data_IF_194520480638
#
_entry.id   IF_194520480638
#
_cell.length_a   1.000
_cell.length_b   1.000
_cell.length_c   1.000
_cell.angle_alpha   90.00
_cell.angle_beta   90.00
_cell.angle_gamma   90.00
#
_symmetry.space_group_name_H-M   'P 1'
#
loop_
_entity.id
_entity.type
_entity.pdbx_description
1 polymer ?
#
# COMPACT_ATOMS: atom_id res chain seq x y z
N UNK A 1 -17.48 27.42 -7.45
CA UNK A 1 -18.47 26.11 -8.66
C UNK A 1 -17.85 25.24 -6.71
N UNK A 2 -19.08 24.82 -6.40
CA UNK A 2 -19.38 23.80 -5.43
C UNK A 2 -18.70 22.52 -5.93
N UNK A 3 -17.56 21.90 -5.28
CA UNK A 3 -17.17 20.57 -5.26
C UNK A 3 -18.71 19.63 -4.66
N UNK A 4 -19.38 18.86 -5.38
CA UNK A 4 -19.99 17.81 -4.78
C UNK A 4 -19.40 17.28 -4.41
N UNK A 5 -19.56 16.86 -3.03
CA UNK A 5 -19.12 15.66 -2.60
C UNK A 5 -19.21 13.97 -2.37
N UNK A 6 -18.52 13.49 -2.63
CA UNK A 6 -18.78 12.06 -3.14
C UNK A 6 -19.76 11.58 -1.91
N UNK A 7 -20.67 10.55 -2.68
CA UNK A 7 -21.28 9.77 -1.69
C UNK A 7 -20.57 8.69 -1.18
N UNK A 8 -21.19 7.81 -0.15
CA UNK A 8 -20.15 6.84 0.26
C UNK A 8 -20.14 5.36 -0.64
N UNK A 9 -21.17 5.29 -1.51
CA UNK A 9 -21.40 4.51 -2.30
C UNK A 9 -20.00 4.98 -3.73
N UNK A 10 -20.22 6.04 -4.30
CA UNK A 10 -18.47 6.37 -4.71
C UNK A 10 -17.46 6.55 -4.22
N UNK A 11 -17.06 6.87 -3.04
CA UNK A 11 -15.78 6.37 -2.17
C UNK A 11 -15.89 5.19 -2.47
N UNK A 12 -17.22 3.82 -2.07
CA UNK A 12 -16.20 2.73 -1.80
C UNK A 12 -16.22 2.10 -2.98
N UNK A 13 -16.93 2.84 -4.06
CA UNK A 13 -16.58 1.96 -5.49
C UNK A 13 -14.75 2.62 -5.80
N UNK A 14 -14.39 3.86 -5.81
CA UNK A 14 -13.28 4.66 -6.00
C UNK A 14 -12.46 3.37 -5.16
N UNK A 15 -12.44 2.98 -4.17
CA UNK A 15 -11.26 2.38 -3.21
C UNK A 15 -11.22 1.06 -3.83
N UNK A 16 -12.39 0.63 -4.21
CA UNK A 16 -12.66 -0.54 -4.67
C UNK A 16 -11.51 -1.08 -5.98
N UNK A 17 -11.52 0.13 -7.26
CA UNK A 17 -10.85 -0.28 -7.86
C UNK A 17 -8.84 0.09 -7.88
N UNK A 18 -8.69 1.12 -6.70
CA UNK A 18 -7.20 1.28 -6.22
C UNK A 18 -7.10 -0.24 -5.44
N UNK A 19 -7.84 -0.47 -4.76
CA UNK A 19 -7.48 -2.14 -4.15
C UNK A 19 -7.42 -3.27 -4.82
N UNK A 20 -8.10 -2.85 -5.98
CA UNK A 20 -7.70 -4.01 -7.00
C UNK A 20 -6.40 -3.99 -8.04
N UNK A 21 -6.25 -2.93 -8.07
CA UNK A 21 -5.17 -2.35 -9.06
C UNK A 21 -3.92 -2.65 -8.11
N UNK A 22 -4.15 -2.64 -6.71
CA UNK A 22 -2.62 -2.81 -6.32
C UNK A 22 -2.46 -4.12 -5.85
N UNK A 23 -3.63 -5.11 -5.98
CA UNK A 23 -3.60 -6.51 -5.68
C UNK A 23 -2.93 -6.88 -6.96
N UNK A 24 -3.44 -6.44 -8.26
CA UNK A 24 -2.67 -7.27 -9.62
C UNK A 24 -1.46 -6.82 -9.98
N UNK A 25 -1.32 -5.67 -9.38
CA UNK A 25 0.29 -5.54 -9.28
C UNK A 25 1.27 -6.37 -8.32
N UNK A 26 1.07 -6.44 -7.17
CA UNK A 26 1.58 -6.89 -6.58
C UNK A 26 1.38 -8.81 -6.86
N UNK A 27 0.79 -9.36 -7.08
CA UNK A 27 0.30 -10.72 -7.72
C UNK A 27 1.66 -10.68 -9.05
N UNK A 28 0.99 -9.83 -10.00
CA UNK A 28 1.96 -9.62 -11.23
C UNK A 28 3.23 -9.62 -11.03
N UNK A 29 4.02 -8.50 -9.67
CA UNK A 29 5.28 -8.98 -9.32
C UNK A 29 5.67 -9.96 -9.30
N UNK A 30 5.03 -10.56 -8.07
CA UNK A 30 5.12 -11.92 -7.68
C UNK A 30 5.32 -12.45 -8.84
N UNK A 31 4.38 -13.37 -9.70
CA UNK A 31 4.60 -13.63 -10.48
C UNK A 31 6.12 -14.01 -11.62
N UNK A 32 6.27 -12.71 -11.92
CA UNK A 32 7.38 -12.57 -12.42
C UNK A 32 8.80 -13.02 -12.04
N UNK A 33 8.46 -12.84 -10.84
CA UNK A 33 9.92 -13.25 -9.41
C UNK A 33 10.15 -15.00 -9.39
N UNK A 34 8.74 -15.66 -9.27
CA UNK A 34 8.11 -16.89 -9.28
C UNK A 34 9.12 -17.66 -10.63
N UNK A 35 8.85 -16.94 -12.32
CA UNK A 35 9.57 -17.13 -13.28
C UNK A 35 10.85 -17.02 -13.35
N UNK A 36 11.15 -15.65 -12.90
CA UNK A 36 12.67 -15.59 -13.09
C UNK A 36 13.42 -17.03 -12.12
N UNK A 37 12.85 -17.56 -11.02
CA UNK A 37 13.31 -18.21 -10.24
C UNK A 37 13.18 -19.63 -10.97
N UNK A 38 11.90 -19.70 -11.58
CA UNK A 38 11.78 -21.19 -11.98
C UNK A 38 12.60 -21.39 -13.58
N UNK A 39 13.18 -20.63 -14.35
CA UNK A 39 13.71 -20.68 -15.01
C UNK A 39 15.48 -20.49 -14.87
N UNK A 40 15.08 -20.26 -14.04
CA UNK A 40 17.33 -20.11 -13.55
C UNK A 40 17.57 -18.85 -14.13
N UNK A 41 17.04 -17.63 -14.29
CA UNK A 41 17.01 -16.46 -14.78
C UNK A 41 18.00 -15.91 -13.43
N UNK A 42 18.90 -15.11 -13.98
CA UNK A 42 19.65 -14.06 -12.72
C UNK A 42 18.42 -13.03 -11.98
N UNK A 43 18.23 -12.96 -10.75
CA UNK A 43 17.72 -12.52 -9.91
C UNK A 43 17.98 -10.81 -9.72
N UNK A 44 17.81 -9.57 -10.55
CA UNK A 44 18.62 -8.53 -10.18
C UNK A 44 17.42 -8.17 -9.53
N UNK A 45 18.36 -7.04 -8.62
CA UNK A 45 18.03 -6.35 -7.31
C UNK A 45 17.19 -5.84 -7.42
N UNK A 46 16.50 -5.38 -8.47
CA UNK A 46 15.58 -4.24 -9.11
C UNK A 46 14.44 -5.28 -9.35
N UNK A 47 14.41 -6.41 -9.52
CA UNK A 47 13.49 -7.64 -9.62
C UNK A 47 12.81 -7.48 -8.53
N UNK A 48 13.75 -7.92 -7.55
CA UNK A 48 13.16 -7.79 -5.71
C UNK A 48 12.41 -6.64 -4.84
N UNK A 49 13.43 -5.38 -5.63
CA UNK A 49 12.78 -4.05 -5.08
C UNK A 49 11.31 -3.97 -5.40
N UNK A 50 11.16 -4.25 -6.94
CA UNK A 50 9.77 -3.76 -7.95
C UNK A 50 8.43 -4.99 -7.01
N UNK A 51 9.13 -6.55 -6.23
CA UNK A 51 8.28 -6.50 -5.53
C UNK A 51 8.07 -5.81 -4.50
N UNK A 52 8.60 -6.22 -3.65
CA UNK A 52 9.26 -5.60 -2.33
C UNK A 52 8.10 -3.97 -1.99
N UNK A 53 8.36 -3.08 -2.77
CA UNK A 53 7.42 -2.16 -3.37
C UNK A 53 6.08 -2.74 -3.18
N UNK A 54 5.72 -2.91 -4.63
CA UNK A 54 4.17 -3.38 -5.13
C UNK A 54 3.43 -4.34 -3.72
N UNK A 55 4.38 -5.27 -2.91
CA UNK A 55 3.75 -5.87 -1.40
C UNK A 55 3.21 -5.15 -0.30
N UNK A 56 4.69 -4.01 -0.36
CA UNK A 56 4.18 -2.85 0.78
C UNK A 56 2.74 -2.22 0.27
N UNK A 57 3.02 -1.62 -0.87
CA UNK A 57 1.57 -1.03 -1.22
C UNK A 57 0.38 -1.62 -1.09
N UNK A 58 0.51 -2.91 -1.39
CA UNK A 58 -0.85 -3.59 -1.32
C UNK A 58 -1.01 -4.30 0.31
N UNK A 59 0.13 -3.92 1.32
CA UNK A 59 -0.39 -4.30 2.57
C UNK A 59 -1.26 -3.06 3.40
N UNK A 60 -0.96 -2.16 2.59
CA UNK A 60 -2.01 -0.55 3.33
C UNK A 60 -3.78 -1.06 2.74
N UNK A 61 -3.46 -1.80 1.70
CA UNK A 61 -4.96 -1.54 0.74
C UNK A 61 -5.66 -2.91 1.43
N UNK A 62 -4.87 -4.06 1.72
CA UNK A 62 -5.58 -5.05 2.81
C UNK A 62 -5.58 -4.74 4.04
N UNK A 63 -5.11 -4.14 4.67
CA UNK A 63 -5.53 -3.78 6.14
C UNK A 63 -7.04 -2.88 6.11
N UNK A 64 -6.99 -2.04 4.68
CA UNK A 64 -8.30 -1.19 4.68
C UNK A 64 -9.61 -2.78 4.12
N UNK A 65 -9.40 -3.72 3.62
CA UNK A 65 -10.11 -4.50 3.05
C UNK A 65 -10.86 -5.04 4.21
N UNK A 66 -9.72 -5.11 4.93
CA UNK A 66 -9.66 -6.20 6.40
C UNK A 66 -10.68 -5.57 7.38
N UNK A 67 -10.84 -4.32 7.57
CA UNK A 67 -12.05 -3.48 8.07
C UNK A 67 -13.06 -3.03 7.35
N UNK A 68 -13.09 -2.75 6.35
CA UNK A 68 -14.23 -2.81 5.55
C UNK A 68 -15.30 -4.41 5.42
N UNK A 69 -14.70 -5.56 5.24
CA UNK A 69 -14.99 -6.83 5.80
C UNK A 69 -15.48 -7.24 7.01
N UNK A 70 -14.99 -6.41 7.85
CA UNK A 70 -15.79 -6.05 9.87
C UNK A 70 -16.67 -5.83 9.89
N UNK A 71 -17.22 -4.72 8.64
CA UNK A 71 -18.15 -3.86 8.71
C UNK A 71 -18.18 -2.00 9.54
N UNK A 72 -16.87 -2.09 9.02
CA UNK A 72 -16.96 -0.74 9.49
C UNK A 72 -16.66 0.61 8.66
N UNK A 73 -17.69 1.55 8.73
CA UNK A 73 -18.33 2.51 7.78
C UNK A 73 -16.92 3.03 6.95
N UNK A 74 -17.04 2.53 5.61
CA UNK A 74 -15.98 3.43 4.74
C UNK A 74 -14.79 4.83 5.22
N UNK A 75 -15.87 5.86 5.73
CA UNK A 75 -15.25 7.09 6.24
C UNK A 75 -14.03 6.81 7.39
N UNK A 76 -14.93 5.75 8.15
CA UNK A 76 -14.04 5.40 9.43
C UNK A 76 -12.99 4.54 8.96
N UNK A 77 -13.16 3.81 8.37
CA UNK A 77 -12.09 2.56 7.96
C UNK A 77 -10.37 3.74 7.58
N UNK A 78 -10.61 4.26 6.28
CA UNK A 78 -10.10 4.96 5.14
C UNK A 78 -9.57 6.01 7.01
N UNK A 79 -10.16 6.80 7.56
CA UNK A 79 -9.74 7.93 8.76
C UNK A 79 -8.73 6.89 9.58
N UNK A 80 -9.08 5.87 9.73
CA UNK A 80 -8.46 4.74 10.94
C UNK A 80 -6.75 4.40 10.13
N UNK A 81 -7.04 4.02 8.97
CA UNK A 81 -6.01 3.72 8.70
C UNK A 81 -4.81 4.83 8.25
N UNK A 82 -5.53 6.19 8.00
CA UNK A 82 -4.71 7.46 7.94
C UNK A 82 -4.27 7.73 8.79
N UNK A 83 -4.67 7.45 10.29
CA UNK A 83 -3.91 8.32 11.22
C UNK A 83 -3.06 7.10 11.83
N UNK A 84 -2.96 5.91 11.70
CA UNK A 84 -2.17 4.86 12.03
C UNK A 84 -1.06 5.31 11.28
N UNK A 85 -1.08 5.32 9.38
CA UNK A 85 0.12 5.69 9.09
C UNK A 85 0.66 6.91 9.10
N UNK A 86 -0.11 7.98 9.23
CA UNK A 86 0.60 9.24 9.92
C UNK A 86 1.52 9.23 11.05
N UNK A 87 0.75 8.61 12.40
CA UNK A 87 1.52 8.10 13.60
C UNK A 87 2.90 7.51 12.98
N UNK A 88 2.92 6.27 12.25
CA UNK A 88 3.89 5.70 11.87
C UNK A 88 4.94 6.19 11.06
N UNK A 89 4.77 6.95 10.66
CA UNK A 89 5.92 8.35 9.53
C UNK A 89 6.46 8.73 10.51
N UNK A 90 5.34 9.75 11.39
CA UNK A 90 5.72 10.82 12.66
C UNK A 90 6.96 9.94 13.53
N UNK A 91 6.21 9.12 14.33
CA UNK A 91 7.43 8.34 14.81
C UNK A 91 8.73 7.36 14.55
N UNK A 92 8.56 7.62 13.41
CA UNK A 92 10.12 6.66 12.67
C UNK A 92 11.21 8.12 13.02
N UNK A 93 12.05 7.41 14.04
CA UNK A 93 13.30 8.47 14.20
C UNK A 93 14.57 7.30 13.32
N UNK A 94 15.45 7.55 12.74
CA UNK A 94 16.17 7.06 12.16
C UNK A 94 16.60 6.12 12.71
N UNK A 95 16.36 4.88 11.18
CA UNK A 95 16.49 3.61 11.43
C UNK A 95 18.08 3.33 11.20
N UNK A 96 18.56 3.04 12.34
CA UNK A 96 19.92 2.89 12.87
C UNK A 96 20.12 1.10 12.74
N UNK A 97 19.21 0.64 11.40
CA UNK A 97 19.95 -0.90 11.44
C UNK A 97 21.03 -1.30 10.82
N UNK A 98 21.95 -1.91 10.89
CA UNK A 98 23.41 -2.03 9.99
C UNK A 98 22.64 -3.20 8.48
N UNK A 99 21.52 -3.30 8.80
CA UNK A 99 21.14 -4.40 7.50
C UNK A 99 20.53 -3.52 6.73
N UNK A 100 21.19 -3.51 5.40
CA UNK A 100 20.47 -2.66 3.82
C UNK A 100 19.59 -2.96 3.80
N UNK A 101 19.56 -4.32 3.52
CA UNK A 101 17.62 -5.16 3.77
C UNK A 101 16.66 -4.93 4.41
N UNK A 102 17.07 -4.74 5.74
CA UNK A 102 15.75 -4.09 6.57
C UNK A 102 15.72 -2.66 6.36
N UNK A 103 16.71 -1.73 5.74
CA UNK A 103 16.74 -0.59 5.82
C UNK A 103 15.83 -0.27 4.60
N UNK A 104 15.64 -0.97 3.52
CA UNK A 104 15.35 -0.58 2.28
C UNK A 104 13.95 -1.10 2.19
N UNK A 105 13.67 -2.26 3.16
CA UNK A 105 12.24 -2.81 3.35
C UNK A 105 11.50 -1.73 4.09
N UNK A 106 12.08 -1.34 5.00
CA UNK A 106 11.37 -0.01 5.94
C UNK A 106 11.26 1.64 4.93
N UNK A 107 12.16 1.66 4.02
CA UNK A 107 11.83 2.68 3.44
C UNK A 107 10.76 2.16 2.21
N UNK A 108 10.38 1.36 1.28
CA UNK A 108 9.32 1.00 0.95
C UNK A 108 7.99 1.04 1.75
N UNK A 109 8.03 0.32 2.93
CA UNK A 109 6.82 1.26 3.48
C UNK A 109 6.55 2.28 3.99
N UNK A 110 7.70 3.12 4.27
CA UNK A 110 7.13 4.94 4.11
C UNK A 110 6.76 4.90 2.70
N UNK A 111 7.01 4.94 1.82
CA UNK A 111 6.47 5.08 0.99
C UNK A 111 5.24 4.99 0.25
N UNK A 112 5.04 3.26 0.81
CA UNK A 112 3.75 2.71 0.05
C UNK A 112 2.82 3.52 1.37
N UNK A 113 2.87 3.85 2.50
CA UNK A 113 2.27 4.54 3.80
C UNK A 113 1.79 6.43 2.48
N UNK A 114 2.81 6.80 2.27
CA UNK A 114 3.11 8.12 1.39
C UNK A 114 2.23 8.36 0.30
N UNK A 115 2.17 6.99 -0.38
CA UNK A 115 1.07 6.87 -1.71
C UNK A 115 0.13 6.20 -1.15
N UNK A 116 -0.43 6.06 -0.40
CA UNK A 116 -1.65 5.51 0.41
C UNK A 116 -2.19 6.59 1.17
N UNK A 117 -1.60 7.57 1.42
CA UNK A 117 -2.13 8.73 2.02
C UNK A 117 -2.53 9.89 1.21
N UNK A 118 -1.95 9.86 -0.09
CA UNK A 118 -1.89 10.77 -1.02
C UNK A 118 -3.02 10.46 -2.23
N UNK A 119 -3.39 9.10 -1.89
CA UNK A 119 -4.25 9.03 -3.28
C UNK A 119 -5.82 8.83 -2.27
N UNK A 120 -5.70 8.97 -0.85
CA UNK A 120 -7.06 8.90 0.11
C UNK A 120 -7.01 10.32 0.49
N UNK A 121 -6.44 11.16 0.11
CA UNK A 121 -6.12 12.44 1.03
C UNK A 121 -7.11 13.58 0.45
N UNK A 122 -8.24 13.16 -1.18
CA UNK A 122 -9.39 14.15 -1.49
C UNK A 122 -10.69 12.98 -0.94
N UNK A 123 -10.16 12.19 -0.19
CA UNK A 123 -11.42 11.36 0.17
C UNK A 123 -12.10 12.12 1.63
N UNK A 124 -11.40 12.57 2.34
CA UNK A 124 -12.11 13.43 3.54
C UNK A 124 -12.00 14.64 3.75
#
# INVERSE_FOLDING_TARGET
MTATALTPAQLAHGLRIFTEGAFELDEAARARLTKALASGEHISSFLLEGVVEKQADAANWRQLINRLDKGEDVIEAVTTIRRMLTKKLLEYGESTSTSAIANDMNRQEREAARRFLDRTGGLI
#
